data_IF_973576065434
#
_entry.id   IF_973576065434
#
_cell.length_a   1.000
_cell.length_b   1.000
_cell.length_c   1.000
_cell.angle_alpha   90.00
_cell.angle_beta   90.00
_cell.angle_gamma   90.00
#
_symmetry.space_group_name_H-M   'P 1'
#
loop_
_entity.id
_entity.type
_entity.pdbx_description
1 polymer ?
#
# COMPACT_ATOMS: atom_id res chain seq x y z
N UNK A 1 6.76 -22.23 3.02
CA UNK A 1 7.17 -20.67 2.10
C UNK A 1 8.07 -21.01 1.46
N UNK A 2 8.67 -20.88 -0.12
CA UNK A 2 10.06 -21.11 -0.72
C UNK A 2 10.59 -20.06 -0.83
N UNK A 3 11.92 -20.28 -0.57
CA UNK A 3 12.64 -18.79 -1.41
C UNK A 3 13.70 -19.33 -2.36
N UNK A 4 13.48 -18.25 -3.76
CA UNK A 4 14.25 -18.37 -4.56
C UNK A 4 15.36 -17.21 -4.84
N UNK A 5 16.59 -17.51 -4.77
CA UNK A 5 17.91 -16.64 -4.64
C UNK A 5 18.44 -15.95 -5.77
N UNK A 6 18.23 -15.26 -5.94
CA UNK A 6 19.19 -14.91 -7.61
C UNK A 6 20.52 -14.29 -7.45
N UNK A 7 20.77 -13.63 -5.97
CA UNK A 7 22.04 -13.02 -5.36
C UNK A 7 22.63 -13.44 -4.32
N UNK A 8 23.47 -13.47 -3.69
CA UNK A 8 24.05 -13.71 -2.74
C UNK A 8 23.29 -13.07 -1.63
N UNK A 9 23.12 -11.69 -1.69
CA UNK A 9 22.77 -10.02 -1.23
C UNK A 9 21.70 -10.30 -0.89
N UNK A 10 20.58 -12.02 -0.75
CA UNK A 10 19.25 -11.90 -0.79
C UNK A 10 19.49 -12.55 0.52
N UNK A 11 20.14 -13.51 0.44
CA UNK A 11 20.69 -14.34 1.57
C UNK A 11 21.02 -13.58 3.34
N UNK A 12 21.58 -12.50 2.94
CA UNK A 12 22.04 -11.35 3.69
C UNK A 12 20.73 -10.64 4.00
N UNK A 13 19.53 -10.58 3.99
CA UNK A 13 18.48 -10.16 4.54
C UNK A 13 16.86 -11.02 4.94
N UNK A 14 17.48 -11.84 3.99
CA UNK A 14 16.11 -13.33 4.24
C UNK A 14 16.74 -14.63 4.93
N UNK A 15 15.84 -14.94 6.07
CA UNK A 15 15.80 -16.86 6.30
C UNK A 15 15.68 -17.87 5.18
N UNK A 16 17.02 -18.35 4.76
CA UNK A 16 17.01 -19.56 4.17
C UNK A 16 15.78 -20.76 4.29
N UNK A 17 15.34 -20.54 5.22
CA UNK A 17 14.12 -21.26 5.53
C UNK A 17 13.48 -20.50 6.88
N UNK A 18 12.22 -19.72 6.10
CA UNK A 18 11.77 -18.64 6.94
C UNK A 18 10.19 -19.43 7.33
N UNK A 19 10.02 -19.63 8.55
CA UNK A 19 8.36 -20.10 8.97
C UNK A 19 7.68 -19.16 8.48
N UNK A 20 6.60 -19.79 7.67
CA UNK A 20 5.06 -19.35 7.69
C UNK A 20 4.18 -19.56 8.55
N UNK A 21 3.62 -18.70 9.04
CA UNK A 21 3.04 -18.86 10.40
C UNK A 21 1.66 -18.43 9.78
N UNK A 22 0.84 -19.25 9.91
CA UNK A 22 -1.20 -18.88 9.35
C UNK A 22 -1.23 -17.95 10.48
N UNK A 23 -1.48 -16.73 10.57
CA UNK A 23 -1.80 -16.03 11.92
C UNK A 23 -3.20 -15.41 12.45
N UNK A 24 -4.14 -15.71 11.07
CA UNK A 24 -5.32 -15.40 11.39
C UNK A 24 -6.15 -15.47 9.70
N UNK A 25 -7.20 -16.05 9.91
CA UNK A 25 -7.76 -16.63 8.63
C UNK A 25 -9.50 -16.29 8.48
N UNK A 26 -10.15 -16.52 7.27
CA UNK A 26 -11.70 -16.23 7.65
C UNK A 26 -11.81 -14.67 6.83
N UNK A 27 -10.96 -14.50 5.52
CA UNK A 27 -11.71 -13.22 4.90
C UNK A 27 -11.36 -13.90 3.58
N UNK A 28 -12.51 -12.63 2.99
CA UNK A 28 -12.56 -12.93 1.56
C UNK A 28 -11.38 -12.12 0.70
N UNK A 29 -11.18 -10.94 1.03
CA UNK A 29 -9.91 -10.64 0.27
C UNK A 29 -8.93 -9.48 1.72
N UNK A 30 -8.22 -9.81 2.01
CA UNK A 30 -7.29 -9.24 2.78
C UNK A 30 -6.20 -8.24 2.56
N UNK A 31 -6.25 -7.01 3.16
CA UNK A 31 -5.68 -6.03 2.49
C UNK A 31 -5.26 -4.85 3.63
N UNK A 32 -4.38 -3.81 3.22
CA UNK A 32 -3.97 -2.85 3.94
C UNK A 32 -2.93 -2.73 5.00
N UNK A 33 -2.45 -4.17 5.55
CA UNK A 33 -1.58 -4.57 6.08
C UNK A 33 -0.56 -3.34 6.74
N UNK A 34 -0.77 -2.80 8.22
CA UNK A 34 0.12 -1.81 8.67
C UNK A 34 0.28 -2.42 10.56
N UNK A 35 1.29 -2.08 10.45
CA UNK A 35 1.85 -2.53 12.05
C UNK A 35 2.21 -1.43 12.71
N UNK A 36 1.24 -1.14 13.88
CA UNK A 36 1.33 -0.35 15.52
C UNK A 36 2.28 -0.55 15.93
N UNK A 37 3.73 -0.28 15.94
CA UNK A 37 4.60 -0.43 17.05
C UNK A 37 4.73 -0.25 18.32
N UNK A 38 3.50 1.03 18.83
CA UNK A 38 3.09 1.17 20.46
C UNK A 38 2.13 0.41 20.85
N UNK A 39 1.09 -0.18 20.42
CA UNK A 39 0.57 -1.33 20.79
C UNK A 39 0.37 -2.72 20.26
N UNK A 40 1.64 -2.96 19.76
CA UNK A 40 2.09 -4.30 19.16
C UNK A 40 0.97 -4.97 18.52
N UNK A 41 0.34 -3.55 17.34
CA UNK A 41 -1.00 -5.10 16.77
C UNK A 41 -0.58 -4.54 15.42
N UNK A 42 -1.18 -5.76 14.52
CA UNK A 42 -1.77 -5.73 13.28
C UNK A 42 -2.83 -5.13 12.72
N UNK A 43 -2.84 -3.82 12.01
CA UNK A 43 -4.01 -3.69 11.66
C UNK A 43 -4.57 -4.00 10.06
N UNK A 44 -5.47 -4.22 9.67
CA UNK A 44 -5.92 -5.27 8.23
C UNK A 44 -7.01 -4.78 8.16
N UNK A 45 -7.65 -4.57 6.68
CA UNK A 45 -8.52 -5.03 6.36
C UNK A 45 -8.65 -6.19 5.32
N UNK A 46 -10.44 -6.42 5.50
CA UNK A 46 -11.06 -7.64 4.62
C UNK A 46 -11.86 -6.51 3.12
N UNK A 47 -11.19 -6.34 2.42
CA UNK A 47 -11.99 -5.41 1.73
C UNK A 47 -13.36 -5.58 0.77
N UNK A 48 -13.48 -7.18 0.71
CA UNK A 48 -14.82 -7.64 -0.08
C UNK A 48 -15.67 -7.74 0.88
N UNK A 49 -15.36 -8.59 2.65
CA UNK A 49 -15.86 -8.57 3.77
C UNK A 49 -16.36 -7.31 4.26
N UNK A 50 -15.98 -6.32 3.91
CA UNK A 50 -16.27 -5.22 4.04
C UNK A 50 -15.79 -4.51 5.82
N UNK A 51 -14.38 -4.75 6.48
CA UNK A 51 -14.34 -4.96 7.93
C UNK A 51 -12.49 -4.22 7.79
N UNK A 52 -12.95 -3.55 8.96
CA UNK A 52 -11.50 -3.20 9.71
C UNK A 52 -11.03 -3.91 10.58
N UNK A 53 -9.71 -4.91 10.80
CA UNK A 53 -9.37 -5.73 11.59
C UNK A 53 -8.07 -5.56 12.34
N UNK A 54 -8.10 -5.69 13.70
CA UNK A 54 -6.89 -5.72 14.51
C UNK A 54 -6.44 -7.09 14.85
N UNK A 55 -4.96 -7.57 15.08
CA UNK A 55 -4.50 -8.92 15.04
C UNK A 55 -3.76 -8.27 16.39
N UNK A 56 -3.44 -9.24 17.27
CA UNK A 56 -2.56 -8.99 18.47
C UNK A 56 -2.01 -10.60 18.55
N UNK A 57 -0.64 -10.47 18.94
CA UNK A 57 0.05 -11.64 19.35
C UNK A 57 -0.58 -12.49 20.47
N UNK A 58 -0.70 -13.38 20.81
CA UNK A 58 -1.52 -13.88 22.08
C UNK A 58 -2.42 -13.84 22.11
N UNK A 59 -3.58 -13.09 21.44
CA UNK A 59 -4.39 -12.36 21.84
C UNK A 59 -5.62 -12.89 20.58
N UNK A 60 -4.98 -12.90 19.43
CA UNK A 60 -5.98 -13.27 17.83
C UNK A 60 -6.55 -11.67 17.48
N UNK A 61 -7.56 -11.63 16.35
CA UNK A 61 -8.43 -11.26 15.64
C UNK A 61 -9.92 -10.35 16.17
N UNK A 62 -9.48 -9.08 16.13
CA UNK A 62 -10.68 -8.18 16.89
C UNK A 62 -11.41 -7.20 15.75
N UNK A 63 -12.65 -7.21 15.34
CA UNK A 63 -13.14 -6.11 14.17
C UNK A 63 -12.95 -4.67 14.86
N UNK A 64 -13.10 -3.94 14.24
CA UNK A 64 -12.65 -2.21 14.65
C UNK A 64 -13.86 -1.66 14.25
N UNK A 65 -14.61 -2.18 12.89
CA UNK A 65 -15.24 -1.40 11.73
C UNK A 65 -16.20 -2.40 10.71
N UNK A 66 -17.25 -2.53 11.02
CA UNK A 66 -18.35 -2.94 10.21
C UNK A 66 -19.44 -2.39 10.11
N UNK A 67 -19.89 -2.13 8.84
CA UNK A 67 -18.65 -2.04 7.68
C UNK A 67 -17.92 -0.98 7.50
N UNK A 68 -17.15 -1.38 6.54
CA UNK A 68 -15.66 -0.14 6.28
C UNK A 68 -16.17 0.44 5.28
N UNK A 69 -17.19 0.03 4.59
CA UNK A 69 -17.32 0.27 3.17
C UNK A 69 -16.19 0.34 1.80
N UNK A 70 -15.79 -0.90 2.34
CA UNK A 70 -14.61 -1.37 1.40
C UNK A 70 -13.43 -0.59 1.22
N UNK A 71 -12.67 -0.40 2.93
CA UNK A 71 -11.72 0.47 2.92
C UNK A 71 -10.59 -0.55 1.86
N UNK A 72 -9.19 0.20 2.42
CA UNK A 72 -8.03 -0.61 1.25
C UNK A 72 -7.01 0.02 2.40
N UNK A 73 -5.79 0.18 1.77
CA UNK A 73 -4.72 0.38 2.24
C UNK A 73 -4.53 1.55 3.25
N UNK A 74 -3.69 1.33 4.25
CA UNK A 74 -3.52 2.11 5.66
C UNK A 74 -2.26 2.41 6.46
N UNK A 75 -2.20 3.26 7.01
CA UNK A 75 -0.60 4.10 7.47
C UNK A 75 -1.38 4.35 8.26
N UNK A 76 -0.22 5.11 9.48
CA UNK A 76 0.00 5.97 10.56
C UNK A 76 0.32 7.17 10.49
N UNK A 77 -0.38 8.38 10.80
CA UNK A 77 0.25 9.52 11.10
C UNK A 77 1.16 9.85 12.30
N UNK A 78 1.89 10.66 12.20
CA UNK A 78 3.15 11.32 13.42
C UNK A 78 2.41 11.11 14.38
N UNK A 79 0.99 11.30 14.83
CA UNK A 79 0.13 11.78 16.01
C UNK A 79 -0.39 9.83 16.20
N UNK A 80 -0.12 9.30 15.21
CA UNK A 80 -0.29 7.53 15.70
C UNK A 80 -2.31 7.14 15.44
N UNK A 81 -2.59 7.87 14.74
CA UNK A 81 -3.80 7.91 14.20
C UNK A 81 -4.12 7.16 12.65
N UNK A 82 -4.69 6.44 12.57
CA UNK A 82 -5.13 5.51 11.30
C UNK A 82 -5.76 6.37 10.58
N UNK A 83 -4.71 6.22 9.27
CA UNK A 83 -4.97 6.80 7.59
C UNK A 83 -5.79 5.36 6.81
N UNK A 84 -6.66 6.02 6.17
CA UNK A 84 -7.04 4.78 5.26
C UNK A 84 -7.26 5.40 4.13
N UNK A 85 -6.87 4.39 3.01
CA UNK A 85 -7.18 5.12 1.82
C UNK A 85 -8.80 4.42 0.99
N UNK A 86 -9.99 5.19 1.61
CA UNK A 86 -11.01 4.60 1.51
C UNK A 86 -11.69 4.71 0.07
N UNK A 87 -11.62 2.95 -0.34
CA UNK A 87 -11.81 2.29 -2.03
C UNK A 87 -12.85 2.93 -2.64
N UNK A 88 -14.18 2.36 -1.91
CA UNK A 88 -15.27 2.56 -1.98
C UNK A 88 -16.18 4.05 -1.42
N UNK A 89 -15.24 4.64 -0.47
CA UNK A 89 -15.52 5.91 0.15
C UNK A 89 -15.00 6.71 -0.83
N UNK A 90 -14.37 6.51 -1.67
CA UNK A 90 -13.74 7.75 -2.46
C UNK A 90 -12.84 8.71 -2.24
N UNK A 91 -12.47 8.87 -0.47
CA UNK A 91 -11.63 9.64 0.25
C UNK A 91 -10.55 9.10 0.79
N UNK A 92 -9.76 10.06 1.85
CA UNK A 92 -8.81 9.95 2.56
C UNK A 92 -9.47 9.93 3.83
N UNK A 93 -9.40 8.72 4.48
CA UNK A 93 -9.91 9.07 5.91
C UNK A 93 -9.19 8.51 6.87
N UNK A 94 -9.63 9.35 8.27
CA UNK A 94 -8.77 9.00 9.57
C UNK A 94 -9.69 8.81 10.53
N UNK A 95 -8.93 8.13 11.37
CA UNK A 95 -9.63 7.27 12.66
C UNK A 95 -9.32 8.29 13.78
N UNK A 96 -9.81 9.03 14.64
CA UNK A 96 -9.64 9.55 15.26
C UNK A 96 -9.55 9.35 16.95
N UNK A 97 -8.83 9.78 18.04
CA UNK A 97 -8.63 9.59 19.17
C UNK A 97 -10.22 9.18 19.75
N UNK A 98 -11.26 10.29 19.42
CA UNK A 98 -12.29 10.34 20.12
C UNK A 98 -13.33 8.70 19.43
N UNK A 99 -12.91 7.90 18.58
CA UNK A 99 -13.21 7.01 17.67
C UNK A 99 -14.03 7.44 16.49
N UNK A 100 -14.25 8.42 16.19
CA UNK A 100 -14.83 9.01 14.94
C UNK A 100 -14.06 9.02 13.81
N UNK A 101 -14.72 9.07 12.57
CA UNK A 101 -13.94 9.20 11.32
C UNK A 101 -14.15 10.24 10.61
N UNK A 102 -12.84 11.10 10.24
CA UNK A 102 -12.97 12.02 9.27
C UNK A 102 -12.53 12.18 8.25
N UNK A 103 -13.20 12.46 7.22
CA UNK A 103 -12.90 12.72 5.59
C UNK A 103 -11.74 13.76 5.53
N UNK A 104 -10.24 13.53 5.28
CA UNK A 104 -9.34 14.26 5.13
C UNK A 104 -9.14 14.76 3.91
N UNK A 105 -9.39 14.06 2.87
CA UNK A 105 -9.25 13.83 0.95
C UNK A 105 -10.52 13.55 0.76
N UNK A 106 -11.41 14.15 -0.17
CA UNK A 106 -11.95 13.38 -1.58
C UNK A 106 -12.33 13.60 -2.68
N UNK A 107 -11.94 15.40 -2.76
CA UNK A 107 -11.79 15.60 -4.12
C UNK A 107 -10.32 16.30 -4.60
N UNK A 108 -10.28 15.95 -6.13
CA UNK A 108 -8.83 17.11 -6.55
C UNK A 108 -9.56 17.98 -7.42
N UNK A 109 -8.86 19.49 -7.71
CA UNK A 109 -10.29 20.23 -8.81
C UNK A 109 -11.54 20.38 -8.85
N UNK A 110 -12.02 19.88 -7.58
CA UNK A 110 -13.54 19.75 -7.30
C UNK A 110 -13.77 18.78 -7.86
N UNK A 111 -13.40 17.65 -8.20
CA UNK A 111 -13.28 16.65 -9.09
C UNK A 111 -13.35 15.63 -8.17
N UNK A 112 -14.36 14.66 -7.55
CA UNK A 112 -14.28 13.83 -6.25
C UNK A 112 -13.15 12.02 -7.16
N UNK A 113 -12.00 11.92 -6.38
CA UNK A 113 -11.74 10.79 -6.16
C UNK A 113 -12.25 9.72 -6.92
N UNK A 114 -11.14 8.68 -7.66
CA UNK A 114 -11.94 7.61 -8.33
C UNK A 114 -11.88 6.96 -6.94
N UNK A 115 -10.95 5.82 -6.90
CA UNK A 115 -11.22 4.72 -5.55
C UNK A 115 -9.51 4.98 -4.64
N UNK A 116 -9.00 6.00 -4.29
CA UNK A 116 -8.08 5.76 -3.28
C UNK A 116 -7.47 4.19 -2.73
N UNK A 117 -6.39 3.63 -3.04
CA UNK A 117 -5.95 2.16 -3.03
C UNK A 117 -4.84 1.90 -1.78
N UNK A 118 -3.64 2.70 -2.28
CA UNK A 118 -2.74 2.54 -0.83
C UNK A 118 -2.04 3.90 -0.33
N UNK A 119 -1.36 4.10 0.43
CA UNK A 119 -1.20 5.04 1.48
C UNK A 119 -0.18 5.25 2.58
N UNK A 120 0.99 6.42 1.88
CA UNK A 120 1.91 6.61 2.80
C UNK A 120 2.20 8.05 3.18
N UNK A 121 2.80 8.23 4.67
CA UNK A 121 3.25 9.15 5.36
C UNK A 121 4.37 9.54 4.87
N UNK A 122 5.15 10.83 4.46
CA UNK A 122 6.59 11.07 4.50
C UNK A 122 6.94 11.81 6.20
N UNK A 123 8.15 11.95 6.34
CA UNK A 123 8.55 11.94 7.47
C UNK A 123 8.41 13.76 7.78
N UNK A 124 8.03 14.64 7.10
CA UNK A 124 7.28 15.80 7.23
C UNK A 124 5.46 16.14 7.61
N UNK A 125 4.98 14.89 7.23
CA UNK A 125 3.86 14.73 7.57
C UNK A 125 2.52 15.12 6.62
N UNK A 126 3.20 14.90 5.34
CA UNK A 126 2.49 15.01 4.65
C UNK A 126 1.70 13.62 3.85
N UNK A 127 0.84 13.21 3.15
CA UNK A 127 0.29 12.45 2.99
C UNK A 127 0.02 11.68 1.28
N UNK A 128 0.71 10.66 0.89
CA UNK A 128 0.31 10.60 -0.39
C UNK A 128 -0.35 9.03 -0.52
N UNK A 129 -0.85 9.42 -1.75
CA UNK A 129 -1.50 7.79 -2.05
C UNK A 129 -2.14 7.47 -3.78
N UNK A 130 -2.19 6.11 -4.05
CA UNK A 130 -2.23 5.94 -5.09
C UNK A 130 -3.62 6.00 -5.64
N UNK A 131 -4.33 6.27 -6.48
CA UNK A 131 -5.78 6.74 -6.90
C UNK A 131 -6.05 6.11 -8.14
N UNK A 132 -6.72 4.65 -7.54
CA UNK A 132 -7.51 3.83 -9.05
C UNK A 132 -8.52 3.76 -8.96
N UNK A 133 -9.27 2.98 -10.58
CA UNK A 133 -10.76 3.11 -10.69
C UNK A 133 -11.21 1.66 -10.62
N UNK A 134 -10.30 1.31 -9.50
CA UNK A 134 -10.69 -0.48 -9.12
C UNK A 134 -12.44 -0.42 -8.58
N UNK A 135 -12.37 0.32 -7.04
CA UNK A 135 -13.38 0.38 -6.49
C UNK A 135 -14.85 1.40 -7.51
N UNK A 136 -14.60 1.36 -8.57
CA UNK A 136 -15.65 1.86 -9.46
C UNK A 136 -16.33 0.91 -10.92
N UNK A 137 -15.18 -0.35 -10.87
CA UNK A 137 -15.40 -1.44 -11.50
C UNK A 137 -15.31 -2.96 -11.20
N UNK A 138 -14.61 -2.66 -9.93
CA UNK A 138 -14.10 -4.79 -9.62
C UNK A 138 -15.79 -5.21 -8.91
N UNK A 139 -16.50 -6.28 -9.34
CA UNK A 139 -17.29 -6.51 -8.67
C UNK A 139 -16.98 -7.25 -7.12
N UNK A 140 -18.04 -6.77 -6.42
CA UNK A 140 -17.66 -7.25 -4.71
C UNK A 140 -17.21 -6.15 -3.82
N UNK A 141 -16.77 -5.12 -4.75
CA UNK A 141 -16.50 -4.29 -3.81
C UNK A 141 -16.04 -3.04 -4.83
N UNK A 142 -17.44 -2.32 -4.88
CA UNK A 142 -17.91 -1.57 -6.16
C UNK A 142 -18.24 -0.50 -5.28
N UNK A 143 -18.27 0.94 -5.24
CA UNK A 143 -18.91 2.28 -4.79
C UNK A 143 -19.90 2.40 -4.96
N UNK A 144 -20.35 3.05 -4.20
CA UNK A 144 -22.17 3.51 -4.82
C UNK A 144 -22.40 3.97 -5.66
N UNK A 145 -21.56 4.95 -5.77
CA UNK A 145 -21.24 6.34 -6.69
C UNK A 145 -20.33 5.40 -7.68
N UNK A 146 -20.40 5.17 -8.70
CA UNK A 146 -19.52 4.65 -9.39
C UNK A 146 -19.02 5.85 -11.04
N UNK A 147 -19.41 6.79 -10.63
CA UNK A 147 -19.30 7.85 -11.72
C UNK A 147 -17.80 8.47 -11.83
N UNK A 148 -16.86 7.99 -12.63
CA UNK A 148 -16.14 8.48 -13.31
C UNK A 148 -15.40 9.96 -13.54
N UNK A 149 -15.44 10.77 -12.40
CA UNK A 149 -15.40 12.48 -12.69
C UNK A 149 -14.07 12.62 -13.01
N UNK A 150 -12.86 11.98 -12.38
CA UNK A 150 -10.97 12.05 -13.26
C UNK A 150 -11.20 11.04 -14.19
N UNK A 151 -10.61 11.93 -15.35
CA UNK A 151 -10.13 10.65 -16.66
C UNK A 151 -8.97 10.26 -16.74
N UNK A 152 -8.82 10.20 -15.55
CA UNK A 152 -6.71 9.50 -15.46
C UNK A 152 -6.74 9.07 -13.92
N UNK A 153 -5.78 8.20 -14.02
CA UNK A 153 -5.79 7.51 -12.37
C UNK A 153 -4.59 8.22 -12.06
N UNK A 154 -4.04 8.34 -11.04
CA UNK A 154 -2.92 8.99 -10.43
C UNK A 154 -2.45 8.72 -9.23
N UNK A 155 -1.22 9.37 -8.45
CA UNK A 155 -0.61 10.01 -7.31
C UNK A 155 -0.92 10.99 -6.75
N UNK A 156 -1.57 11.39 -5.57
CA UNK A 156 -1.98 12.46 -4.84
C UNK A 156 -1.03 12.74 -3.67
N UNK A 157 -0.93 14.22 -2.89
CA UNK A 157 -0.58 14.99 -2.00
C UNK A 157 -0.99 15.35 -0.96
N UNK A 158 -1.72 15.26 -0.05
CA UNK A 158 -2.50 16.31 0.82
C UNK A 158 -0.71 16.90 1.58
N UNK A 159 -0.72 18.01 1.37
CA UNK A 159 -0.04 18.93 2.59
C UNK A 159 -0.03 18.60 3.90
N UNK A 160 1.52 18.43 4.47
CA UNK A 160 1.49 18.71 6.21
C UNK A 160 -0.13 19.31 6.96
N UNK A 161 -0.28 20.40 6.82
CA UNK A 161 -1.22 21.08 7.34
C UNK A 161 -2.84 20.76 7.07
N UNK A 162 -2.94 19.78 6.03
CA UNK A 162 -4.10 19.08 5.68
C UNK A 162 -4.80 20.41 4.43
N UNK A 163 -4.49 20.99 4.16
CA UNK A 163 -5.13 22.27 3.46
C UNK A 163 -5.07 21.96 1.60
N UNK A 164 -3.98 21.21 1.26
CA UNK A 164 -3.73 21.64 -0.17
C UNK A 164 -3.33 19.90 -1.00
N UNK A 165 -4.87 19.50 -1.62
CA UNK A 165 -4.42 18.18 -2.50
C UNK A 165 -3.74 18.62 -4.05
N UNK A 166 -2.78 17.71 -4.24
CA UNK A 166 -1.95 18.28 -5.14
C UNK A 166 -1.31 16.96 -6.09
N UNK A 167 -1.59 16.58 -7.66
CA UNK A 167 -1.65 15.85 -7.97
C UNK A 167 -0.44 16.10 -8.55
N UNK A 168 0.13 14.27 -8.34
CA UNK A 168 2.01 14.23 -8.68
C UNK A 168 2.45 13.93 -9.37
N UNK A 169 1.74 12.69 -9.74
CA UNK A 169 1.63 11.67 -11.29
C UNK A 169 0.38 11.26 -11.54
N UNK A 170 0.09 11.80 -12.87
CA UNK A 170 -1.17 11.94 -13.90
C UNK A 170 -1.57 10.81 -14.85
N UNK A 171 -0.79 10.04 -14.87
CA UNK A 171 0.17 9.20 -16.50
C UNK A 171 0.27 7.57 -15.78
N UNK A 172 -0.64 7.42 -14.86
CA UNK A 172 -0.86 5.85 -14.54
C UNK A 172 -1.61 5.24 -14.98
N UNK A 173 -1.58 3.79 -15.79
CA UNK A 173 -2.93 2.75 -15.52
C UNK A 173 -3.90 2.09 -14.95
N UNK A 174 -3.03 1.71 -13.73
CA UNK A 174 -3.75 1.36 -12.56
C UNK A 174 -2.25 1.58 -11.46
N UNK A 175 -2.56 2.45 -10.74
CA UNK A 175 -1.56 3.03 -9.77
C UNK A 175 -1.88 1.86 -8.70
N UNK A 176 -1.06 1.29 -7.84
CA UNK A 176 -1.19 0.64 -6.38
C UNK A 176 -0.52 1.16 -5.52
N UNK A 177 0.84 -0.31 -5.11
CA UNK A 177 1.35 0.60 -3.88
C UNK A 177 1.96 1.31 -3.96
N UNK A 178 2.82 2.09 -2.88
CA UNK A 178 3.97 3.02 -3.24
C UNK A 178 4.59 2.78 -1.72
N UNK A 179 5.64 3.28 -1.96
CA UNK A 179 6.61 3.27 -0.84
C UNK A 179 7.98 4.71 -1.14
N UNK A 180 8.04 4.85 -0.02
CA UNK A 180 9.15 6.05 0.10
C UNK A 180 10.65 4.71 0.01
N UNK A 181 11.78 5.51 -0.89
CA UNK A 181 13.39 5.23 -0.16
C UNK A 181 13.45 5.70 1.33
N UNK A 182 14.37 4.80 1.99
CA UNK A 182 14.51 5.14 3.56
C UNK A 182 15.28 6.51 3.76
N UNK A 183 15.60 7.73 2.78
CA UNK A 183 16.15 8.43 3.15
C UNK A 183 14.98 9.67 1.93
N UNK A 184 14.00 9.25 1.96
CA UNK A 184 12.72 9.72 1.09
C UNK A 184 12.98 10.28 -0.56
N UNK A 185 14.09 10.23 -0.57
CA UNK A 185 14.39 11.26 -2.00
C UNK A 185 14.11 10.57 -3.40
N UNK A 186 13.67 9.18 -3.07
CA UNK A 186 12.36 8.08 -4.14
C UNK A 186 10.87 7.95 -3.63
N UNK A 187 10.53 7.84 -4.42
CA UNK A 187 8.80 7.51 -4.50
C UNK A 187 8.88 6.67 -4.92
N UNK A 188 8.64 5.02 -4.70
CA UNK A 188 8.47 4.04 -6.24
C UNK A 188 6.76 4.30 -6.10
N UNK A 189 5.93 3.86 -6.98
CA UNK A 189 5.05 3.51 -7.50
C UNK A 189 4.81 2.48 -8.25
N UNK A 190 3.75 1.11 -8.42
CA UNK A 190 4.05 0.50 -8.79
C UNK A 190 2.60 0.60 -9.85
N UNK A 191 2.51 -0.05 -10.98
CA UNK A 191 1.54 0.04 -11.71
C UNK A 191 1.13 -1.39 -12.26
N UNK A 192 -0.28 -2.11 -11.54
CA UNK A 192 -0.26 -3.13 -11.74
C UNK A 192 -1.00 -4.36 -12.91
N UNK A 193 -1.22 -2.70 -13.28
CA UNK A 193 -1.62 -3.13 -15.25
C UNK A 193 -0.59 -3.68 -16.23
N UNK A 194 0.67 -2.58 -16.23
CA UNK A 194 1.76 -2.79 -16.52
C UNK A 194 2.99 -3.75 -16.00
N UNK A 195 2.72 -4.50 -14.94
CA UNK A 195 3.29 -5.08 -14.05
C UNK A 195 4.91 -3.80 -13.78
N UNK A 196 5.08 -3.10 -13.31
CA UNK A 196 6.03 -2.11 -12.95
C UNK A 196 6.23 -1.77 -12.38
N UNK A 197 7.63 -1.26 -11.88
CA UNK A 197 7.43 -0.08 -10.36
C UNK A 197 8.23 0.79 -11.34
N UNK A 198 8.37 2.01 -10.91
CA UNK A 198 8.50 3.42 -11.21
C UNK A 198 8.98 3.89 -10.26
N UNK A 199 10.17 4.66 -10.54
CA UNK A 199 10.90 5.57 -9.41
C UNK A 199 10.92 6.90 -9.67
N UNK A 200 10.62 8.21 -8.95
CA UNK A 200 10.60 9.47 -8.87
C UNK A 200 11.06 10.07 -7.99
N UNK A 201 11.71 10.98 -8.56
CA UNK A 201 12.71 11.91 -7.08
C UNK A 201 12.21 12.85 -6.92
N UNK A 202 12.09 12.96 -5.31
CA UNK A 202 11.05 13.51 -4.69
C UNK A 202 11.44 14.87 -4.34
N UNK A 203 11.04 15.93 -4.42
CA UNK A 203 11.73 17.64 -4.35
C UNK A 203 11.48 17.67 -2.59
N UNK A 204 12.50 18.62 -2.27
CA UNK A 204 11.97 19.80 -0.97
C UNK A 204 10.68 20.02 -0.74
N UNK A 205 9.59 20.74 -1.82
CA UNK A 205 8.54 20.79 -1.62
C UNK A 205 7.45 19.72 -2.05
N UNK A 206 8.24 18.29 -1.40
CA UNK A 206 7.00 16.98 -1.66
C UNK A 206 7.17 16.67 -3.19
N UNK A 207 7.02 17.70 -4.08
CA UNK A 207 6.82 17.63 -5.98
C UNK A 207 7.68 16.27 -5.70
N UNK A 208 7.22 15.55 -7.45
CA UNK A 208 7.65 14.55 -7.59
C UNK A 208 8.73 15.09 -9.40
N UNK A 209 9.98 14.84 -9.52
CA UNK A 209 10.22 14.67 -11.15
C UNK A 209 9.58 13.76 -12.19
N UNK A 210 10.18 13.86 -13.30
CA UNK A 210 9.64 12.72 -14.07
C UNK A 210 9.97 11.25 -13.57
N UNK A 211 9.23 10.40 -14.09
CA UNK A 211 9.12 9.32 -13.37
C UNK A 211 10.34 8.51 -14.25
N UNK A 212 10.67 6.95 -13.78
CA UNK A 212 11.58 6.19 -15.00
C UNK A 212 11.24 4.54 -14.29
N UNK A 213 11.13 3.75 -15.62
CA UNK A 213 11.00 2.40 -14.55
C UNK A 213 12.15 1.89 -14.23
N UNK A 214 11.57 1.60 -12.76
CA UNK A 214 12.70 0.97 -11.82
C UNK A 214 13.24 -0.41 -12.23
N UNK A 215 11.67 -1.01 -11.86
CA UNK A 215 12.10 -2.92 -12.12
C UNK A 215 10.69 -3.16 -13.25
N UNK A 216 10.95 -3.67 -14.19
CA UNK A 216 9.62 -4.86 -14.80
C UNK A 216 9.66 -6.20 -13.94
N UNK A 217 8.12 -6.15 -13.42
CA UNK A 217 8.24 -7.27 -13.09
C UNK A 217 7.65 -8.65 -14.18
N UNK A 218 8.22 -10.02 -13.69
CA UNK A 218 8.03 -10.76 -14.64
C UNK A 218 7.36 -11.86 -14.13
N UNK A 219 6.77 -13.58 -14.61
CA UNK A 219 6.99 -14.15 -14.11
C UNK A 219 5.54 -15.31 -14.83
N UNK A 220 5.19 -16.37 -14.74
CA UNK A 220 4.20 -17.57 -15.53
C UNK A 220 3.56 -17.61 -14.47
N UNK A 221 3.33 -17.30 -13.04
CA UNK A 221 2.82 -17.95 -12.20
C UNK A 221 1.91 -16.79 -12.15
N UNK A 222 0.20 -16.80 -11.07
CA UNK A 222 -0.97 -15.67 -10.97
C UNK A 222 0.23 -14.89 -9.64
N UNK A 223 -0.23 -13.72 -9.90
CA UNK A 223 -0.07 -12.38 -8.80
C UNK A 223 0.73 -11.27 -9.86
N UNK A 224 -0.27 -10.60 -8.88
CA UNK A 224 -0.08 -9.04 -9.82
C UNK A 224 1.07 -7.98 -8.79
N UNK A 225 1.57 -7.01 -9.19
CA UNK A 225 2.09 -5.95 -8.69
C UNK A 225 1.05 -5.05 -8.25
N UNK A 226 1.06 -5.10 -6.59
CA UNK A 226 -0.15 -4.94 -5.72
C UNK A 226 0.48 -4.20 -4.32
N UNK A 227 0.38 -4.59 -3.26
CA UNK A 227 1.28 -4.03 -2.13
C UNK A 227 2.73 -3.96 -2.50
N UNK A 228 3.81 -2.71 -2.18
CA UNK A 228 5.05 -2.45 -1.77
C UNK A 228 5.48 -1.89 -0.77
N UNK A 229 6.57 -2.11 -0.07
CA UNK A 229 7.15 -1.85 1.01
C UNK A 229 8.39 -1.86 0.88
N UNK A 230 9.44 -0.89 1.56
CA UNK A 230 10.65 -0.60 1.34
C UNK A 230 11.63 -0.86 2.61
N UNK A 231 13.00 -1.74 2.74
CA UNK A 231 13.46 -1.64 4.22
C UNK A 231 14.79 -0.88 3.80
N UNK A 232 15.00 -0.57 5.39
CA UNK A 232 16.32 0.05 5.76
C UNK A 232 17.41 0.17 4.80
N UNK A 233 17.79 -1.04 4.25
CA UNK A 233 18.88 -1.21 3.15
C UNK A 233 18.76 -0.78 1.74
N UNK A 234 16.94 -0.01 1.49
CA UNK A 234 16.39 0.47 0.67
C UNK A 234 16.33 -0.87 -0.64
N UNK A 235 15.84 -1.82 -0.22
CA UNK A 235 15.53 -2.82 -0.78
C UNK A 235 14.32 -2.78 -0.91
N UNK A 236 13.61 -2.86 -2.25
CA UNK A 236 12.21 -3.22 -2.62
C UNK A 236 11.13 -4.57 -2.67
N UNK A 237 10.33 -4.30 -1.79
CA UNK A 237 9.82 -5.74 -1.64
C UNK A 237 7.98 -4.98 -2.16
N UNK A 238 7.64 -6.40 -3.65
CA UNK A 238 6.63 -5.64 -4.27
C UNK A 238 5.93 -7.36 -4.54
N UNK A 239 4.25 -7.34 -4.42
CA UNK A 239 4.18 -8.77 -4.68
C UNK A 239 4.36 -8.45 -6.13
N UNK A 240 3.74 -9.63 -6.66
CA UNK A 240 4.00 -9.79 -8.26
C UNK A 240 3.90 -10.92 -8.64
N UNK A 241 4.02 -11.96 -9.71
CA UNK A 241 3.82 -13.24 -10.22
C UNK A 241 4.72 -14.09 -9.26
N UNK A 242 3.98 -15.04 -8.73
CA UNK A 242 4.32 -16.42 -7.73
C UNK A 242 4.48 -15.84 -6.08
N UNK A 243 4.15 -14.97 -5.95
CA UNK A 243 4.75 -14.19 -4.60
C UNK A 243 5.24 -12.70 -4.49
N UNK A 244 6.26 -12.49 -3.53
CA UNK A 244 6.98 -10.89 -2.84
C UNK A 244 8.37 -11.31 -3.56
N UNK A 245 8.56 -10.28 -4.83
CA UNK A 245 9.47 -9.69 -5.56
C UNK A 245 10.42 -9.09 -4.39
N UNK A 246 11.47 -9.36 -4.45
CA UNK A 246 12.70 -8.61 -3.49
C UNK A 246 13.96 -7.90 -4.76
N UNK A 247 13.50 -6.26 -4.70
CA UNK A 247 14.42 -5.86 -6.02
C UNK A 247 15.37 -4.65 -4.92
N UNK A 248 16.72 -5.15 -5.15
CA UNK A 248 17.95 -3.73 -4.46
C UNK A 248 17.37 -2.56 -5.06
N UNK A 249 18.38 -1.83 -4.21
CA UNK A 249 18.48 -0.02 -4.98
C UNK A 249 18.81 0.18 -6.04
N UNK A 250 19.40 -0.73 -6.70
CA UNK A 250 19.92 -0.48 -8.65
C UNK A 250 18.62 -0.75 -9.18
N UNK A 251 17.68 -1.30 -8.95
CA UNK A 251 16.66 -2.03 -9.36
C UNK A 251 16.52 -3.41 -10.17
N UNK A 252 17.65 -4.43 -9.69
CA UNK A 252 17.77 -5.48 -10.01
C UNK A 252 16.86 -6.60 -8.90
N UNK A 253 16.47 -7.75 -9.47
CA UNK A 253 15.68 -8.63 -8.69
C UNK A 253 16.56 -9.69 -7.95
N UNK A 254 16.67 -9.26 -6.76
CA UNK A 254 17.82 -9.96 -6.25
C UNK A 254 17.18 -11.74 -4.96
N UNK A 255 15.53 -11.66 -5.43
CA UNK A 255 14.89 -13.06 -4.70
C UNK A 255 13.84 -12.90 -4.69
N UNK A 256 13.40 -13.66 -4.69
CA UNK A 256 11.37 -14.11 -4.67
C UNK A 256 11.46 -14.50 -3.09
N UNK A 257 10.41 -14.41 -2.52
CA UNK A 257 9.36 -15.41 -1.36
C UNK A 257 8.25 -15.39 -2.24
N UNK A 258 8.24 -16.99 -2.34
CA UNK A 258 7.03 -18.25 -3.13
C UNK A 258 6.04 -17.89 -1.75
N UNK A 259 5.30 -17.88 -2.43
CA UNK A 259 3.91 -17.55 -1.40
C UNK A 259 2.84 -18.46 -2.78
N UNK A 260 1.97 -19.49 -2.01
CA UNK A 260 1.05 -20.55 -2.65
C UNK A 260 -0.17 -19.51 -3.08
N UNK A 261 -0.66 -18.61 -2.36
CA UNK A 261 -1.94 -18.04 -1.89
C UNK A 261 -1.62 -16.08 -2.78
N UNK A 262 -2.90 -15.60 -3.22
CA UNK A 262 -2.54 -14.72 -3.76
C UNK A 262 -1.94 -13.71 -2.73
N UNK A 263 -0.89 -12.92 -2.80
CA UNK A 263 -0.21 -12.00 -1.95
C UNK A 263 -0.78 -11.18 -2.21
N UNK A 264 -1.12 -9.94 -1.38
CA UNK A 264 -1.92 -8.97 -2.24
C UNK A 264 -0.62 -7.67 -1.34
N UNK A 265 -0.81 -7.69 -0.43
CA UNK A 265 0.63 -6.38 0.27
C UNK A 265 0.63 -7.12 2.03
N UNK A 266 1.65 -6.43 2.30
CA UNK A 266 2.70 -6.57 3.28
C UNK A 266 3.37 -5.64 4.47
N UNK A 267 3.46 -5.74 5.84
CA UNK A 267 3.48 -4.96 6.44
C UNK A 267 5.05 -5.55 7.54
N UNK A 268 5.85 -4.58 7.54
CA UNK A 268 6.81 -4.92 8.82
C UNK A 268 6.49 -5.37 10.00
N UNK A 269 6.63 -6.24 10.66
CA UNK A 269 6.17 -6.01 12.19
C UNK A 269 6.97 -7.14 13.41
N UNK A 270 6.19 -7.35 14.32
CA UNK A 270 6.40 -8.19 15.35
C UNK A 270 7.31 -7.51 16.22
N UNK A 271 9.00 -7.75 15.89
CA UNK A 271 10.08 -7.18 16.49
C UNK A 271 11.33 -6.87 16.12
N UNK A 272 11.41 -5.78 17.35
CA UNK A 272 13.38 -4.75 16.43
C UNK A 272 13.55 -4.83 15.11
N UNK A 273 12.29 -4.20 14.31
CA UNK A 273 12.95 -3.78 13.00
C UNK A 273 14.07 -2.48 13.16
#
# INVERSE_FOLDING_TARGET
>A
MDIESYSPEFLDIIDPHPPLVNIAQGFTFAEGPVWDKRSKQLFFVDIIGSKVWKWKPGVGKETILDPSGHMNGMTFDHQGRLLVAGWCNRAILRFEKDGSISTIASHFDGKKLNSPNDIVVDSKGATYWTDSAGGLVIPGMVATDVQRYLDFQGVYRLSPDGKEVSLLIGDCTYPNGLAFSPDEKLLYVNDTRLAQIRAFDVKQDGSVGPGRVFHQLSGLEDGVADGMKVDSKGNVYCTGPGGVHVINPQGKLIGRLRIHEHCTNMAWGVVDW
#
